data_IF_916493215444
#
_entry.id   IF_916493215444
#
_cell.length_a   1.000
_cell.length_b   1.000
_cell.length_c   1.000
_cell.angle_alpha   90.00
_cell.angle_beta   90.00
_cell.angle_gamma   90.00
#
_symmetry.space_group_name_H-M   'P 1'
#
loop_
_entity.id
_entity.type
_entity.pdbx_description
1 polymer ?
#
# COMPACT_ATOMS: atom_id res chain seq x y z
N UNK A 1 58.32 -37.40 58.57
CA UNK A 1 58.32 -36.60 59.58
C UNK A 1 57.93 -35.03 59.00
N UNK A 2 57.12 -34.93 59.64
CA UNK A 2 56.49 -33.00 59.52
C UNK A 2 56.19 -32.49 58.15
N UNK A 3 55.00 -31.73 57.94
CA UNK A 3 54.15 -31.46 58.35
C UNK A 3 53.02 -30.76 57.29
N UNK A 4 51.66 -30.62 57.94
CA UNK A 4 50.71 -29.57 56.86
C UNK A 4 51.12 -28.63 56.81
N UNK A 5 50.59 -27.86 54.96
CA UNK A 5 49.90 -26.64 55.29
C UNK A 5 48.54 -26.59 54.63
N UNK A 6 47.76 -27.42 54.88
CA UNK A 6 46.30 -26.57 54.67
C UNK A 6 46.07 -25.33 54.28
N UNK A 7 45.96 -24.68 53.17
CA UNK A 7 45.08 -23.38 52.91
C UNK A 7 44.03 -23.45 51.87
N UNK A 8 43.37 -23.66 52.16
CA UNK A 8 41.42 -23.84 51.69
C UNK A 8 41.47 -22.79 51.37
N UNK A 9 41.44 -22.26 49.89
CA UNK A 9 40.83 -21.01 49.47
C UNK A 9 39.55 -20.66 49.47
N UNK A 10 38.77 -20.01 49.87
CA UNK A 10 37.36 -19.49 50.20
C UNK A 10 37.08 -19.16 48.74
N UNK A 11 36.80 -19.95 47.59
CA UNK A 11 35.94 -19.68 46.55
C UNK A 11 34.78 -19.17 46.46
N UNK A 12 34.57 -17.43 46.47
CA UNK A 12 33.41 -17.23 46.86
C UNK A 12 32.71 -17.22 45.52
N UNK A 13 31.82 -17.67 44.69
CA UNK A 13 31.24 -18.17 43.69
C UNK A 13 30.14 -16.90 43.79
N UNK A 14 30.18 -16.12 43.56
CA UNK A 14 29.07 -14.80 42.92
C UNK A 14 28.19 -15.65 42.06
N UNK A 15 27.05 -16.25 42.33
CA UNK A 15 26.30 -16.53 41.38
C UNK A 15 25.38 -15.48 40.87
N UNK A 16 25.73 -15.18 39.46
CA UNK A 16 25.04 -14.00 38.77
C UNK A 16 23.84 -14.32 37.95
N UNK A 17 22.70 -14.76 38.87
CA UNK A 17 21.53 -14.95 38.81
C UNK A 17 21.32 -13.37 37.45
N UNK A 18 21.86 -14.59 36.02
CA UNK A 18 21.09 -13.66 34.75
C UNK A 18 19.34 -14.03 35.03
N UNK A 19 18.47 -13.39 35.70
CA UNK A 19 17.25 -13.61 35.56
C UNK A 19 16.78 -13.03 34.28
N UNK A 20 15.94 -13.79 33.22
CA UNK A 20 15.90 -13.21 31.80
C UNK A 20 15.21 -11.53 32.31
N UNK A 21 15.54 -11.16 31.19
CA UNK A 21 15.03 -9.99 31.44
C UNK A 21 13.45 -9.52 31.48
N UNK A 22 12.78 -8.87 31.92
CA UNK A 22 11.86 -8.57 32.74
C UNK A 22 11.11 -8.59 31.07
N UNK A 23 10.39 -9.29 30.55
CA UNK A 23 9.47 -8.79 29.38
C UNK A 23 9.04 -6.99 29.31
N UNK A 24 9.42 -6.61 28.79
CA UNK A 24 9.03 -5.51 28.29
C UNK A 24 7.47 -5.11 28.26
N UNK A 25 7.08 -4.12 29.39
CA UNK A 25 6.11 -3.42 29.42
C UNK A 25 4.77 -3.60 28.29
N UNK A 26 4.18 -5.04 28.83
CA UNK A 26 2.39 -5.03 28.13
C UNK A 26 1.80 -3.80 28.79
N UNK A 27 1.84 -2.83 28.04
CA UNK A 27 1.02 -2.23 27.90
C UNK A 27 -0.32 -2.21 27.45
N UNK A 28 -1.34 -1.53 29.08
CA UNK A 28 -2.57 -2.19 29.04
C UNK A 28 -3.26 -1.91 27.48
N UNK A 29 -3.95 -2.80 26.49
CA UNK A 29 -4.50 -2.62 25.20
C UNK A 29 -5.05 -1.60 24.94
N UNK A 30 -4.42 -0.68 24.17
CA UNK A 30 -4.91 0.94 23.75
C UNK A 30 -6.54 0.41 23.62
N UNK A 31 -7.55 1.25 24.56
CA UNK A 31 -8.57 1.09 23.69
C UNK A 31 -8.86 2.14 22.58
N UNK A 32 -9.15 1.71 21.61
CA UNK A 32 -9.22 2.53 20.00
C UNK A 32 -10.60 1.95 19.92
N UNK A 33 -11.58 1.54 20.66
CA UNK A 33 -13.33 1.45 20.54
C UNK A 33 -13.56 2.64 20.25
N UNK A 34 -12.59 3.80 21.80
CA UNK A 34 -13.61 5.12 22.28
C UNK A 34 -12.71 6.19 21.63
N UNK A 35 -11.33 5.81 21.62
CA UNK A 35 -9.78 6.78 20.94
C UNK A 35 -9.59 6.62 19.56
N UNK A 36 -9.21 8.39 19.30
CA UNK A 36 -8.96 7.66 18.27
C UNK A 36 -7.19 7.11 18.37
N UNK A 37 -6.61 6.52 17.76
CA UNK A 37 -5.74 5.48 17.83
C UNK A 37 -4.87 5.70 16.38
N UNK A 38 -3.54 5.77 16.15
CA UNK A 38 -2.66 5.55 15.03
C UNK A 38 -2.54 4.10 14.37
N UNK A 39 -2.17 4.32 12.98
CA UNK A 39 -2.40 2.86 12.70
C UNK A 39 -2.16 1.63 13.15
N UNK A 40 -1.00 1.35 13.26
CA UNK A 40 -0.56 0.41 14.55
C UNK A 40 -1.28 -0.35 15.78
N UNK A 41 -1.32 1.19 16.49
CA UNK A 41 -2.31 1.00 17.36
C UNK A 41 -3.81 -0.03 16.90
N UNK A 42 -4.64 0.67 16.34
CA UNK A 42 -5.54 0.40 15.82
C UNK A 42 -5.64 -1.20 14.89
N UNK A 43 -4.49 -2.10 14.59
CA UNK A 43 -3.93 -3.16 14.05
C UNK A 43 -4.16 -3.90 15.43
N UNK A 44 -3.59 -3.61 16.37
CA UNK A 44 -3.09 -4.17 17.52
C UNK A 44 -4.80 -4.30 18.24
N UNK A 45 -4.99 -3.40 18.38
CA UNK A 45 -6.64 -3.19 19.17
C UNK A 45 -7.67 -4.51 18.12
N UNK A 46 -7.46 -4.28 16.69
CA UNK A 46 -8.41 -5.45 16.15
C UNK A 46 -7.97 -7.08 16.11
N UNK A 47 -6.27 -7.16 16.53
CA UNK A 47 -5.84 -8.20 16.60
C UNK A 47 -6.06 -8.94 17.89
N UNK A 48 -6.02 -7.84 18.89
CA UNK A 48 -6.36 -8.29 20.41
C UNK A 48 -8.15 -9.00 20.78
N UNK A 49 -8.65 -8.43 19.94
CA UNK A 49 -10.46 -8.92 19.94
C UNK A 49 -10.09 -10.15 18.51
N UNK A 50 -9.29 -10.52 18.43
CA UNK A 50 -9.47 -11.77 17.72
C UNK A 50 -9.96 -11.71 15.98
N UNK A 51 -9.87 -10.45 15.15
CA UNK A 51 -10.04 -9.92 13.96
C UNK A 51 -8.69 -9.03 13.56
N UNK A 52 -9.25 -8.45 12.82
CA UNK A 52 -8.26 -7.13 11.94
C UNK A 52 -8.76 -5.82 11.41
N UNK A 53 -7.74 -4.99 11.25
CA UNK A 53 -8.12 -3.87 9.97
C UNK A 53 -9.06 -4.61 8.89
N UNK A 54 -10.37 -3.92 8.81
CA UNK A 54 -10.59 -4.44 7.41
C UNK A 54 -9.99 -3.52 6.63
N UNK A 55 -9.83 -4.27 5.01
CA UNK A 55 -9.85 -4.01 3.58
C UNK A 55 -10.52 -2.74 2.97
N UNK A 56 -9.75 -1.89 2.06
CA UNK A 56 -10.72 -0.97 1.82
C UNK A 56 -11.88 -0.84 0.95
N UNK A 57 -11.84 -2.41 0.07
CA UNK A 57 -12.67 -2.96 -0.09
C UNK A 57 -13.96 -3.37 1.19
N UNK A 58 -13.77 -3.43 1.99
CA UNK A 58 -14.95 -3.94 2.87
C UNK A 58 -15.22 -2.55 3.80
N UNK A 59 -14.48 -1.72 3.92
CA UNK A 59 -14.88 -0.85 4.30
C UNK A 59 -16.27 0.30 3.07
N UNK A 60 -15.68 0.03 2.26
CA UNK A 60 -16.32 0.52 1.05
C UNK A 60 -18.09 0.11 0.97
N UNK A 61 -17.96 -1.19 1.45
CA UNK A 61 -19.41 -1.92 1.19
C UNK A 61 -19.81 -1.48 2.46
N UNK A 62 -19.31 -1.38 3.28
CA UNK A 62 -20.09 -1.28 5.14
C UNK A 62 -20.69 0.74 4.68
N UNK A 63 -19.86 1.53 4.07
CA UNK A 63 -20.82 2.73 3.72
C UNK A 63 -21.51 2.74 2.78
N UNK A 64 -21.18 1.78 1.66
CA UNK A 64 -22.33 1.92 1.09
C UNK A 64 -23.70 1.40 1.52
N UNK A 65 -23.68 0.41 2.28
CA UNK A 65 -24.60 -0.04 3.23
C UNK A 65 -25.66 0.72 4.48
N UNK A 66 -24.63 1.45 4.72
CA UNK A 66 -24.61 2.10 6.34
C UNK A 66 -25.01 3.59 6.14
N UNK A 67 -24.42 3.62 5.44
CA UNK A 67 -24.06 5.50 5.29
C UNK A 67 -24.72 6.11 3.99
N UNK A 68 -24.22 5.21 2.84
CA UNK A 68 -24.57 6.31 1.51
C UNK A 68 -25.75 7.05 0.71
N UNK A 69 -26.60 6.95 1.44
CA UNK A 69 -28.25 6.69 1.62
C UNK A 69 -28.60 7.55 2.78
N UNK A 70 -27.88 8.12 4.05
CA UNK A 70 -27.93 8.65 5.16
C UNK A 70 -26.66 9.10 5.85
N UNK A 71 -26.61 10.61 4.77
CA UNK A 71 -25.42 11.60 5.25
C UNK A 71 -25.83 11.98 7.07
N UNK A 72 -25.05 12.07 7.39
CA UNK A 72 -24.84 12.12 9.51
C UNK A 72 -25.70 11.46 9.83
N UNK A 73 -26.05 9.93 9.70
CA UNK A 73 -26.18 8.74 10.07
C UNK A 73 -25.15 9.02 11.20
N UNK A 74 -25.34 8.19 12.62
CA UNK A 74 -24.40 7.72 13.95
C UNK A 74 -23.01 6.49 13.08
N UNK A 75 -22.13 7.01 13.43
CA UNK A 75 -20.94 6.21 12.60
C UNK A 75 -20.97 6.86 11.55
N UNK A 76 -21.17 7.54 10.87
CA UNK A 76 -21.24 7.90 9.43
C UNK A 76 -20.14 9.41 8.80
N UNK A 77 -20.08 9.97 10.04
CA UNK A 77 -19.23 11.05 10.12
C UNK A 77 -17.57 11.43 10.38
N UNK A 78 -17.21 10.01 10.19
CA UNK A 78 -15.82 9.70 10.29
C UNK A 78 -14.93 8.90 9.15
N UNK A 79 -13.99 8.73 9.38
CA UNK A 79 -12.97 8.05 8.50
C UNK A 79 -12.00 7.20 9.29
N UNK A 80 -11.99 5.73 9.08
CA UNK A 80 -11.76 4.38 9.61
C UNK A 80 -10.46 4.24 8.48
N UNK A 81 -9.78 3.75 9.50
CA UNK A 81 -8.39 2.77 9.10
C UNK A 81 -8.50 1.62 8.08
N UNK A 82 -7.99 1.36 7.41
CA UNK A 82 -8.01 0.29 6.43
C UNK A 82 -6.32 -0.22 6.62
N UNK A 83 -6.39 -1.58 6.30
CA UNK A 83 -5.75 -2.72 6.11
C UNK A 83 -4.60 -2.38 5.27
N UNK A 84 -4.76 -2.13 4.27
CA UNK A 84 -3.82 -1.86 3.34
C UNK A 84 -2.87 -0.24 3.39
N UNK A 85 -1.42 -0.77 2.82
CA UNK A 85 -0.69 0.30 2.93
C UNK A 85 -0.69 0.92 1.56
N UNK A 86 -0.65 2.65 1.77
CA UNK A 86 -0.34 3.06 0.85
C UNK A 86 1.26 3.64 -0.07
N UNK A 87 2.54 3.31 1.00
CA UNK A 87 3.37 3.31 1.26
C UNK A 87 4.23 3.79 2.08
N UNK A 88 5.52 3.71 2.13
CA UNK A 88 6.02 4.54 3.28
C UNK A 88 5.15 4.95 4.66
N UNK A 89 5.26 5.78 4.89
CA UNK A 89 4.57 6.27 5.87
C UNK A 89 2.94 6.71 6.36
N UNK A 90 2.31 6.17 5.26
CA UNK A 90 1.00 6.46 5.28
C UNK A 90 0.02 4.91 5.11
N UNK A 91 -0.95 5.24 5.24
CA UNK A 91 -1.95 4.24 5.49
C UNK A 91 -3.20 4.54 4.64
N UNK A 92 -4.04 3.62 3.97
CA UNK A 92 -5.16 4.19 3.62
C UNK A 92 -6.37 4.17 5.07
N UNK A 93 -7.23 4.67 4.36
CA UNK A 93 -8.59 5.05 5.31
C UNK A 93 -9.28 5.36 4.46
N UNK A 94 -10.73 5.01 4.50
CA UNK A 94 -12.36 5.20 3.65
C UNK A 94 -13.22 6.18 4.90
N UNK A 95 -13.48 7.47 4.38
CA UNK A 95 -14.54 9.09 5.12
C UNK A 95 -15.72 8.43 4.87
N UNK A 96 -15.95 8.17 5.71
CA UNK A 96 -17.81 7.63 5.56
C UNK A 96 -18.81 8.70 5.42
N UNK A 97 -18.37 9.51 5.33
CA UNK A 97 -18.83 11.04 5.55
C UNK A 97 -19.24 10.92 4.05
N UNK A 98 -18.55 11.09 3.07
CA UNK A 98 -18.36 11.11 1.62
C UNK A 98 -18.06 9.37 0.60
N UNK A 99 -17.78 8.50 1.18
CA UNK A 99 -17.67 7.37 0.73
C UNK A 99 -15.95 7.44 0.05
N UNK A 100 -15.03 8.71 0.08
CA UNK A 100 -14.04 8.78 -0.32
C UNK A 100 -12.34 8.14 0.10
N UNK A 101 -12.22 7.40 -0.31
CA UNK A 101 -10.78 6.38 -0.01
C UNK A 101 -9.46 7.79 -0.03
N UNK A 102 -8.99 7.58 1.06
CA UNK A 102 -8.01 8.91 1.33
C UNK A 102 -6.65 8.23 1.96
N UNK A 103 -5.56 8.80 2.29
CA UNK A 103 -4.49 8.33 3.42
C UNK A 103 -4.24 9.42 4.19
N UNK A 104 -3.51 9.07 5.20
CA UNK A 104 -3.15 9.74 6.13
C UNK A 104 -2.04 8.91 6.67
N UNK A 105 -0.88 9.68 7.09
CA UNK A 105 0.01 9.60 8.19
C UNK A 105 0.10 8.80 9.28
N UNK A 106 0.46 7.38 9.16
CA UNK A 106 0.43 6.29 9.94
C UNK A 106 0.45 6.83 11.77
N UNK A 107 1.22 7.93 12.31
CA UNK A 107 1.03 8.54 13.39
C UNK A 107 -0.25 8.89 13.60
N UNK A 108 -0.96 9.57 13.17
CA UNK A 108 -2.42 10.24 12.98
C UNK A 108 -2.96 9.36 13.66
N UNK A 109 -4.03 9.95 14.55
CA UNK A 109 -5.38 9.34 15.32
C UNK A 109 -6.48 9.27 14.35
N UNK A 110 -6.76 7.76 14.29
CA UNK A 110 -8.21 7.23 12.93
C UNK A 110 -8.93 6.54 13.98
N UNK A 111 -10.58 6.34 13.34
CA UNK A 111 -11.06 5.93 14.00
C UNK A 111 -10.93 3.99 13.81
N UNK A 112 -11.41 3.10 14.51
CA UNK A 112 -10.97 1.90 14.21
C UNK A 112 -12.49 0.90 14.14
N UNK A 113 -12.59 0.61 13.25
CA UNK A 113 -13.85 -0.76 12.84
C UNK A 113 -12.57 -2.03 12.67
N UNK A 114 -13.29 -3.13 13.59
CA UNK A 114 -12.42 -4.49 13.15
C UNK A 114 -13.45 -5.33 12.49
N UNK A 115 -13.09 -5.71 11.50
CA UNK A 115 -13.56 -7.02 10.62
C UNK A 115 -13.21 -8.30 11.39
N UNK A 116 -13.81 -8.91 11.03
CA UNK A 116 -13.81 -10.71 11.41
C UNK A 116 -12.68 -11.07 11.04
N UNK A 117 -11.88 -12.22 11.39
CA UNK A 117 -10.37 -12.80 10.99
C UNK A 117 -10.97 -13.30 9.53
N UNK A 118 -10.37 -13.03 8.26
CA UNK A 118 -10.28 -13.43 6.37
C UNK A 118 -10.38 -14.79 7.10
N UNK A 119 -11.10 -15.39 6.43
CA UNK A 119 -11.00 -17.24 6.14
C UNK A 119 -9.94 -17.25 5.01
N UNK A 120 -9.21 -18.39 4.71
CA UNK A 120 -8.44 -18.70 4.05
C UNK A 120 -8.62 -18.51 2.56
N UNK A 121 -10.16 -18.45 2.16
CA UNK A 121 -10.30 -17.93 1.34
C UNK A 121 -10.82 -17.03 0.69
N UNK A 122 -10.69 -16.22 1.85
CA UNK A 122 -10.64 -14.60 1.26
C UNK A 122 -8.90 -13.94 1.11
N UNK A 123 -8.06 -14.37 2.38
CA UNK A 123 -6.79 -14.46 1.87
C UNK A 123 -6.23 -14.17 0.48
N UNK A 124 -6.51 -15.92 -0.14
CA UNK A 124 -6.59 -16.42 -1.30
C UNK A 124 -7.31 -15.82 -2.29
N UNK A 125 -7.90 -14.93 -2.13
CA UNK A 125 -8.61 -14.14 -3.14
C UNK A 125 -8.64 -12.71 -3.06
N UNK A 126 -7.69 -12.00 -2.17
CA UNK A 126 -7.27 -11.09 -1.33
C UNK A 126 -5.77 -11.02 -2.24
N UNK A 127 -4.99 -12.36 -2.49
CA UNK A 127 -3.72 -12.52 -2.53
C UNK A 127 -3.46 -13.05 -3.92
N UNK A 128 -4.63 -13.21 -4.54
CA UNK A 128 -4.55 -13.82 -6.16
C UNK A 128 -4.52 -12.33 -6.92
N UNK A 129 -3.50 -12.22 -8.02
CA UNK A 129 -3.28 -11.01 -8.93
C UNK A 129 -4.42 -11.89 -9.89
N UNK A 130 -4.71 -10.67 -10.31
CA UNK A 130 -6.29 -10.62 -11.06
C UNK A 130 -6.05 -10.94 -12.38
N UNK A 131 -5.98 -11.97 -12.27
CA UNK A 131 -5.10 -12.37 -14.16
C UNK A 131 -6.72 -12.44 -14.93
N UNK A 132 -6.65 -11.23 -15.28
CA UNK A 132 -7.56 -11.27 -16.45
C UNK A 132 -7.24 -11.81 -18.25
N UNK A 133 -6.91 -12.68 -18.50
CA UNK A 133 -6.19 -12.75 -19.92
C UNK A 133 -7.52 -12.17 -20.94
N UNK A 134 -6.93 -11.64 -21.87
CA UNK A 134 -7.42 -10.17 -22.36
C UNK A 134 -8.23 -11.21 -23.35
N UNK A 135 -9.50 -11.18 -24.20
CA UNK A 135 -9.52 -11.97 -25.67
C UNK A 135 -9.22 -11.30 -26.91
N UNK A 136 -9.21 -11.85 -27.72
CA UNK A 136 -8.96 -11.50 -28.88
C UNK A 136 -9.28 -9.98 -29.25
N UNK A 137 -10.86 -9.94 -29.23
CA UNK A 137 -11.58 -8.85 -29.33
C UNK A 137 -10.55 -7.75 -29.02
N UNK A 138 -9.56 -7.68 -27.78
CA UNK A 138 -9.15 -6.39 -26.95
C UNK A 138 -7.92 -5.94 -27.79
N UNK A 139 -7.21 -6.34 -29.17
CA UNK A 139 -6.10 -6.06 -29.63
C UNK A 139 -6.50 -5.29 -30.24
N UNK A 140 -7.44 -5.25 -31.44
CA UNK A 140 -8.00 -4.21 -32.31
C UNK A 140 -8.37 -3.13 -31.50
N UNK A 141 -8.94 -3.41 -30.68
CA UNK A 141 -9.31 -1.93 -29.71
C UNK A 141 -8.08 -1.26 -29.05
N UNK A 142 -6.92 -1.97 -29.06
CA UNK A 142 -5.67 -1.28 -28.50
C UNK A 142 -5.32 -0.33 -29.57
N UNK A 143 -4.86 -0.97 -30.88
CA UNK A 143 -4.79 -0.52 -32.45
C UNK A 143 -5.30 0.66 -32.33
N UNK A 144 -6.62 0.85 -32.29
CA UNK A 144 -7.68 2.37 -32.73
C UNK A 144 -7.25 3.51 -31.39
N UNK A 145 -6.80 2.85 -30.37
CA UNK A 145 -6.46 3.65 -29.01
C UNK A 145 -5.31 4.73 -29.20
N UNK A 146 -5.73 5.95 -29.26
CA UNK A 146 -4.75 7.31 -29.19
C UNK A 146 -3.43 7.40 -28.58
N UNK A 147 -3.12 6.04 -27.42
CA UNK A 147 -1.98 5.88 -27.05
C UNK A 147 -1.00 5.03 -28.02
N UNK A 148 -1.76 4.19 -29.08
CA UNK A 148 -0.94 3.60 -29.93
C UNK A 148 -0.10 4.38 -31.44
N UNK A 149 -0.52 5.73 -31.12
CA UNK A 149 -0.20 6.85 -32.09
C UNK A 149 0.83 7.96 -31.37
N UNK A 150 0.91 8.02 -30.21
CA UNK A 150 2.05 8.93 -29.42
C UNK A 150 1.24 9.59 -27.56
N UNK A 151 1.04 10.68 -27.39
CA UNK A 151 0.94 10.98 -26.13
C UNK A 151 -0.97 10.62 -26.18
N UNK A 152 -0.88 10.64 -24.94
CA UNK A 152 -2.50 10.38 -24.73
C UNK A 152 -3.23 10.76 -23.01
N UNK A 153 -3.91 10.72 -23.11
CA UNK A 153 -4.73 10.78 -21.46
C UNK A 153 -4.41 9.40 -20.24
N UNK A 154 -4.19 9.64 -19.31
CA UNK A 154 -3.90 8.50 -18.44
C UNK A 154 -5.39 7.67 -18.33
N UNK A 155 -6.37 7.90 -18.85
CA UNK A 155 -7.35 6.86 -18.85
C UNK A 155 -7.10 6.27 -20.44
N UNK A 156 -7.15 6.91 -21.04
CA UNK A 156 -6.70 5.73 -22.94
C UNK A 156 -5.75 5.51 -22.19
N UNK A 157 -4.54 5.55 -21.68
CA UNK A 157 -3.29 5.02 -21.25
C UNK A 157 -3.83 3.47 -20.65
N UNK A 158 -4.59 3.51 -19.76
CA UNK A 158 -4.58 2.82 -18.93
C UNK A 158 -5.36 1.55 -19.63
N UNK A 159 -6.33 2.29 -20.82
CA UNK A 159 -7.66 1.39 -21.08
C UNK A 159 -6.16 0.48 -22.48
N UNK A 160 -5.61 1.36 -23.01
CA UNK A 160 -4.65 0.85 -23.76
C UNK A 160 -4.01 -0.31 -23.30
N UNK A 161 -3.32 -0.12 -22.39
CA UNK A 161 -2.24 -2.12 -21.96
C UNK A 161 -3.17 -2.64 -21.29
N UNK A 162 -4.32 -2.41 -20.92
CA UNK A 162 -5.63 -3.77 -20.32
C UNK A 162 -6.29 -4.01 -21.61
N UNK A 163 -6.24 -3.23 -22.96
CA UNK A 163 -6.68 -4.32 -24.20
C UNK A 163 -5.37 -4.87 -24.67
N UNK A 164 -4.28 -4.49 -24.01
CA UNK A 164 -2.96 -5.40 -24.45
C UNK A 164 -2.90 -6.60 -23.63
N UNK A 165 -3.68 -6.98 -22.84
CA UNK A 165 -4.01 -7.83 -21.52
C UNK A 165 -2.56 -7.58 -20.40
N UNK A 166 -2.50 -6.52 -20.27
CA UNK A 166 -1.65 -5.71 -19.32
C UNK A 166 -1.89 -4.89 -18.62
N UNK A 167 -0.99 -3.78 -17.53
CA UNK A 167 -1.28 -2.88 -16.96
C UNK A 167 -0.04 -1.78 -17.22
N UNK A 168 -0.17 -0.34 -16.90
CA UNK A 168 0.51 0.64 -17.01
C UNK A 168 1.75 -0.06 -15.69
N UNK A 169 3.12 0.42 -16.31
CA UNK A 169 3.94 0.35 -14.61
C UNK A 169 3.68 1.36 -13.45
N UNK A 170 3.98 0.66 -12.29
CA UNK A 170 4.07 1.67 -11.57
C UNK A 170 5.44 2.45 -11.58
N UNK A 171 5.46 3.46 -10.91
CA UNK A 171 6.68 4.77 -10.68
C UNK A 171 7.81 4.16 -10.38
N UNK A 172 8.02 3.10 -9.21
CA UNK A 172 9.06 2.43 -9.37
C UNK A 172 9.21 1.31 -10.37
N UNK A 173 8.60 1.01 -11.22
CA UNK A 173 9.02 0.01 -12.45
C UNK A 173 9.53 0.57 -13.25
N UNK A 174 8.67 1.95 -13.36
CA UNK A 174 9.41 3.38 -14.28
C UNK A 174 10.92 3.53 -13.93
N UNK A 175 11.03 3.68 -13.22
CA UNK A 175 12.60 4.25 -12.52
C UNK A 175 13.44 2.77 -12.92
N UNK A 176 12.81 1.81 -12.16
CA UNK A 176 13.74 0.90 -12.66
C UNK A 176 14.23 0.58 -14.41
N UNK A 177 13.26 0.48 -15.05
CA UNK A 177 12.81 0.26 -16.36
C UNK A 177 14.48 1.80 -16.55
N UNK A 178 13.52 2.98 -16.75
CA UNK A 178 14.77 4.22 -16.77
C UNK A 178 16.17 3.72 -16.01
N UNK A 179 16.23 3.30 -15.32
CA UNK A 179 17.46 3.29 -14.72
C UNK A 179 19.12 2.38 -15.89
N UNK A 180 17.68 1.16 -16.22
CA UNK A 180 18.37 -0.42 -17.08
C UNK A 180 18.86 0.25 -18.43
N UNK A 181 17.51 0.97 -18.95
CA UNK A 181 17.81 1.27 -20.48
C UNK A 181 18.19 2.67 -20.69
N UNK A 182 18.31 3.70 -19.73
CA UNK A 182 18.27 5.47 -20.22
C UNK A 182 19.73 5.72 -18.82
N UNK A 183 20.11 5.07 -18.37
CA UNK A 183 21.25 5.88 -17.38
C UNK A 183 22.52 5.12 -18.55
N UNK A 184 23.59 5.93 -18.34
CA UNK A 184 25.17 5.38 -18.94
C UNK A 184 25.08 5.49 -20.52
N UNK A 185 26.37 5.01 -20.87
CA UNK A 185 26.64 5.29 -22.25
C UNK A 185 25.54 4.45 -23.68
N UNK A 186 24.76 3.46 -23.14
CA UNK A 186 23.86 3.18 -23.89
C UNK A 186 22.55 3.80 -24.19
N UNK A 187 22.01 4.96 -24.09
CA UNK A 187 20.87 5.91 -23.89
C UNK A 187 20.06 5.47 -25.55
N UNK A 188 19.38 4.70 -25.44
CA UNK A 188 18.35 4.60 -26.65
C UNK A 188 17.34 5.68 -26.83
N UNK A 189 16.97 5.15 -28.17
CA UNK A 189 16.02 6.20 -28.77
C UNK A 189 14.49 6.46 -27.88
N UNK A 190 14.60 5.00 -27.38
CA UNK A 190 13.36 4.85 -26.28
C UNK A 190 13.49 5.89 -24.55
N UNK A 191 14.43 6.26 -24.28
CA UNK A 191 14.64 7.11 -23.45
C UNK A 191 14.70 8.28 -23.77
N UNK A 192 13.27 9.15 -24.39
CA UNK A 192 12.82 9.73 -24.80
C UNK A 192 11.44 10.09 -23.98
N UNK A 193 10.88 11.23 -23.93
CA UNK A 193 9.51 11.50 -23.24
C UNK A 193 9.12 10.97 -21.61
N UNK A 194 7.60 11.39 -21.40
CA UNK A 194 7.17 11.02 -20.27
C UNK A 194 6.37 10.12 -20.90
N UNK A 195 6.22 8.97 -19.36
CA UNK A 195 5.21 8.18 -19.34
C UNK A 195 4.19 7.98 -17.97
N UNK A 196 2.91 7.62 -18.34
CA UNK A 196 2.10 7.42 -17.03
C UNK A 196 2.54 6.54 -16.94
N UNK A 197 2.17 6.31 -15.00
CA UNK A 197 2.63 5.34 -14.32
C UNK A 197 0.81 4.64 -13.99
N UNK A 198 0.60 3.39 -13.43
CA UNK A 198 -0.52 3.31 -13.05
C UNK A 198 -1.31 4.04 -11.92
N UNK A 199 -0.25 4.76 -11.03
CA UNK A 199 -0.98 5.07 -9.81
C UNK A 199 -1.08 6.78 -9.39
N UNK A 200 -2.59 6.78 -9.56
CA UNK A 200 -3.11 7.77 -9.49
C UNK A 200 -2.49 8.82 -8.16
N UNK A 201 -1.69 10.42 -8.40
CA UNK A 201 -1.84 10.65 -7.34
C UNK A 201 -2.61 11.44 -6.14
N UNK A 202 -4.04 11.74 -7.13
CA UNK A 202 -5.23 12.04 -6.38
C UNK A 202 -6.31 11.60 -7.84
N UNK A 203 -7.23 12.01 -7.39
CA UNK A 203 -9.06 12.13 -8.44
C UNK A 203 -8.72 12.51 -9.77
N UNK A 204 -7.73 12.98 -9.70
CA UNK A 204 -7.96 14.31 -11.00
C UNK A 204 -6.16 14.37 -12.02
N UNK A 205 -4.94 13.74 -10.76
CA UNK A 205 -3.91 13.55 -11.28
C UNK A 205 -3.28 12.14 -11.31
N UNK A 206 -2.55 11.90 -12.07
CA UNK A 206 -1.57 10.49 -12.26
C UNK A 206 -0.11 11.07 -12.03
N UNK A 207 0.62 10.21 -11.43
CA UNK A 207 2.72 10.34 -11.67
C UNK A 207 2.67 10.18 -13.20
N UNK A 208 3.37 11.09 -13.44
CA UNK A 208 4.55 10.07 -14.79
C UNK A 208 6.04 10.26 -14.27
N UNK A 209 6.52 9.26 -15.47
CA UNK A 209 8.25 9.35 -15.57
C UNK A 209 8.90 9.82 -16.64
N UNK A 210 9.18 10.68 -16.51
CA UNK A 210 10.52 11.25 -17.46
C UNK A 210 11.53 10.34 -17.61
N UNK A 211 11.89 9.92 -19.08
CA UNK A 211 12.89 9.15 -19.53
C UNK A 211 13.92 9.68 -20.22
N UNK A 212 13.85 10.97 -19.89
CA UNK A 212 14.81 12.34 -20.50
C UNK A 212 15.66 12.42 -19.31
N UNK A 213 15.04 12.29 -18.13
CA UNK A 213 16.20 13.20 -16.66
C UNK A 213 15.71 12.59 -15.81
N UNK A 214 14.89 11.37 -15.51
CA UNK A 214 14.46 10.42 -14.47
C UNK A 214 13.38 11.27 -13.55
N UNK A 215 12.91 12.46 -13.74
CA UNK A 215 12.33 13.05 -12.77
C UNK A 215 10.70 12.71 -13.02
N UNK A 216 10.46 12.62 -11.55
CA UNK A 216 8.55 12.02 -11.39
C UNK A 216 8.04 13.36 -11.25
N UNK A 217 6.79 13.37 -12.30
CA UNK A 217 5.75 14.54 -11.88
C UNK A 217 4.55 14.28 -11.73
N UNK A 218 3.47 14.95 -11.08
CA UNK A 218 1.99 14.48 -11.51
C UNK A 218 1.62 15.43 -12.42
N UNK A 219 0.48 14.80 -13.45
CA UNK A 219 -0.09 15.33 -14.79
C UNK A 219 -1.58 15.13 -14.47
N UNK A 220 -2.41 16.02 -15.10
CA UNK A 220 -3.86 15.98 -14.71
C UNK A 220 -4.03 14.70 -15.82
N UNK A 221 -4.91 13.53 -15.41
CA UNK A 221 -5.68 12.73 -15.88
C UNK A 221 -6.06 12.51 -17.71
N UNK A 222 -6.69 13.95 -17.58
CA UNK A 222 -7.12 14.06 -18.81
C UNK A 222 -6.65 14.87 -19.79
N UNK A 223 -5.25 15.38 -19.46
CA UNK A 223 -4.49 15.87 -20.30
C UNK A 223 -3.66 15.01 -21.71
N UNK A 224 -3.67 15.34 -22.75
CA UNK A 224 -2.57 14.63 -23.51
C UNK A 224 -1.42 14.76 -23.45
N UNK A 225 -0.63 14.48 -22.24
CA UNK A 225 1.10 15.05 -22.30
C UNK A 225 1.80 13.86 -21.90
N UNK A 226 1.24 12.71 -21.47
CA UNK A 226 2.27 11.12 -21.28
C UNK A 226 2.05 10.32 -21.98
N UNK A 227 3.08 9.28 -22.82
CA UNK A 227 2.78 8.02 -23.42
C UNK A 227 2.95 7.31 -22.88
N UNK A 228 2.13 6.17 -23.18
CA UNK A 228 1.68 4.70 -22.59
C UNK A 228 2.65 3.92 -22.70
N UNK A 229 3.33 3.27 -21.35
CA UNK A 229 3.76 1.99 -21.70
C UNK A 229 3.55 0.94 -20.62
N UNK A 230 3.51 -0.29 -21.28
CA UNK A 230 2.52 -1.64 -20.71
C UNK A 230 3.49 -2.44 -19.97
N UNK A 231 3.02 -2.72 -18.74
CA UNK A 231 3.57 -4.16 -17.91
C UNK A 231 2.71 -5.36 -18.12
N UNK A 232 3.46 -6.70 -18.73
CA UNK A 232 2.29 -7.54 -18.88
C UNK A 232 2.06 -7.97 -17.54
N UNK A 233 1.22 -8.89 -17.30
CA UNK A 233 0.87 -9.75 -16.39
C UNK A 233 1.80 -10.64 -15.69
#
# INVERSE_FOLDING_TARGET
>A
MKQLNTTLLLGLALAVLYGPAAAQDSAAPVDCGRKFCNWEQAADYCKSRGGRLPTRAELQKIWNSECAARAGARGCARWYWSSEEKGGERNWAVDFETGAERSYPKVSGGVVRCAARATAAEVRAAAAPKKKKAPAANKARAANNPCSKGRCTWYEAADYCGALGGRLYTINELKDIYLAECTGARRTKACTGWYWSEKGENDNYAYGKSFYDGNTTGSKKTEKTLYARCARW
#
